data_IF_903487677445
#
_entry.id   IF_903487677445
#
_cell.length_a   1.000
_cell.length_b   1.000
_cell.length_c   1.000
_cell.angle_alpha   90.00
_cell.angle_beta   90.00
_cell.angle_gamma   90.00
#
_symmetry.space_group_name_H-M   'P 1'
#
loop_
_entity.id
_entity.type
_entity.pdbx_description
1 polymer ?
#
# COMPACT_ATOMS: atom_id res chain seq x y z
N UNK A 1 5.57 17.91 17.36
CA UNK A 1 4.66 17.79 16.90
C UNK A 1 3.64 16.73 16.39
N UNK A 2 2.73 16.60 16.45
CA UNK A 2 1.88 15.11 16.03
C UNK A 2 2.11 15.11 14.68
N UNK A 3 2.49 13.74 13.84
CA UNK A 3 2.61 13.02 12.78
C UNK A 3 1.72 13.46 12.09
N UNK A 4 2.12 13.98 10.96
CA UNK A 4 0.74 13.79 9.52
C UNK A 4 0.60 12.56 8.97
N UNK A 5 0.38 11.55 8.60
CA UNK A 5 0.09 9.99 8.72
C UNK A 5 -0.32 10.38 8.00
N UNK A 6 -0.01 9.33 6.29
CA UNK A 6 -1.04 9.25 5.11
C UNK A 6 -0.98 7.64 4.78
N UNK A 7 -2.28 7.11 4.75
CA UNK A 7 -2.44 5.42 4.30
C UNK A 7 -3.40 5.48 3.20
N UNK A 8 -2.13 5.18 2.55
CA UNK A 8 -1.83 4.55 0.74
C UNK A 8 -2.60 3.66 0.87
N UNK A 9 -3.20 2.74 1.71
CA UNK A 9 -3.72 1.32 1.39
C UNK A 9 -4.63 0.85 2.75
N UNK A 10 -6.46 0.86 2.20
CA UNK A 10 -6.97 0.46 3.08
C UNK A 10 -8.56 0.27 2.09
N UNK A 11 -9.07 -0.62 2.85
CA UNK A 11 -10.48 -1.08 2.28
C UNK A 11 -11.84 -0.84 2.99
N UNK A 12 -12.23 1.00 2.96
CA UNK A 12 -13.14 1.53 3.92
C UNK A 12 -14.05 1.74 3.18
N UNK A 13 -14.05 1.80 1.41
CA UNK A 13 -15.60 1.89 1.13
C UNK A 13 -16.36 0.99 1.24
N UNK A 14 -17.58 1.45 1.51
CA UNK A 14 -18.72 0.37 1.85
C UNK A 14 -19.05 -0.58 0.86
N UNK A 15 -19.15 -1.74 1.51
CA UNK A 15 -19.97 -2.42 0.84
C UNK A 15 -19.25 -2.87 -0.51
N UNK A 16 -18.02 -2.56 -1.34
CA UNK A 16 -17.40 -2.77 -2.31
C UNK A 16 -16.81 -3.92 -2.03
N UNK A 17 -15.71 -4.76 -1.45
CA UNK A 17 -15.26 -5.67 -1.32
C UNK A 17 -15.71 -6.54 -0.35
N UNK A 18 -14.37 -7.29 0.91
CA UNK A 18 -14.17 -7.59 2.00
C UNK A 18 -14.01 -6.82 3.23
N UNK A 19 -14.09 -5.68 2.83
CA UNK A 19 -13.20 -4.55 3.86
C UNK A 19 -14.93 -3.97 4.42
N UNK A 20 -15.12 -2.45 4.91
CA UNK A 20 -16.00 -2.40 5.26
C UNK A 20 -17.15 -2.94 5.18
N UNK A 21 -18.12 -3.52 5.43
CA UNK A 21 -19.54 -4.20 4.83
C UNK A 21 -20.44 -2.47 4.62
N UNK A 22 -20.74 -1.60 5.31
CA UNK A 22 -21.58 -0.94 5.37
C UNK A 22 -21.29 0.98 5.62
N UNK A 23 -21.69 1.54 5.82
CA UNK A 23 -21.04 2.88 5.71
C UNK A 23 -20.84 3.34 7.41
N UNK A 24 -21.36 2.79 8.50
CA UNK A 24 -21.03 2.60 10.10
C UNK A 24 -19.40 1.84 10.18
N UNK A 25 -19.53 0.66 9.42
CA UNK A 25 -18.14 0.60 9.09
C UNK A 25 -16.86 1.08 8.77
N UNK A 26 -17.45 1.98 7.69
CA UNK A 26 -16.33 2.98 7.08
C UNK A 26 -16.39 4.08 8.41
N UNK A 27 -16.92 4.54 9.00
CA UNK A 27 -17.19 5.72 9.87
C UNK A 27 -16.22 5.39 11.06
N UNK A 28 -16.41 4.31 11.17
CA UNK A 28 -15.95 3.60 12.54
C UNK A 28 -14.50 3.32 12.24
N UNK A 29 -13.76 3.30 11.13
CA UNK A 29 -12.43 2.55 10.67
C UNK A 29 -11.95 4.73 10.37
N UNK A 30 -12.44 5.44 9.63
CA UNK A 30 -11.89 6.66 9.43
C UNK A 30 -11.92 7.30 11.00
N UNK A 31 -13.24 7.29 12.04
CA UNK A 31 -12.94 7.83 13.57
C UNK A 31 -11.50 7.47 14.08
N UNK A 32 -11.34 6.13 13.63
CA UNK A 32 -9.74 5.55 13.87
C UNK A 32 -8.71 5.80 13.56
N UNK A 33 -8.60 6.23 12.14
CA UNK A 33 -7.65 6.40 11.41
C UNK A 33 -7.49 8.48 12.06
N UNK A 34 -8.20 8.92 11.86
CA UNK A 34 -8.72 10.21 12.61
C UNK A 34 -7.57 10.19 13.80
N UNK A 35 -8.68 9.59 14.62
CA UNK A 35 -7.58 9.49 16.61
C UNK A 35 -6.11 9.22 16.35
N UNK A 36 -5.67 8.60 15.61
CA UNK A 36 -4.37 8.26 14.74
C UNK A 36 -3.55 9.18 14.60
N UNK A 37 -4.10 10.64 14.13
CA UNK A 37 -3.58 11.69 13.12
C UNK A 37 -3.21 11.39 11.62
N UNK A 38 -3.78 9.98 10.98
CA UNK A 38 -4.29 10.34 10.00
C UNK A 38 -5.03 11.67 9.27
N UNK A 39 -4.28 12.30 8.46
CA UNK A 39 -5.31 13.14 7.72
C UNK A 39 -5.37 13.39 5.77
N UNK A 40 -4.65 11.93 5.28
CA UNK A 40 -4.97 11.74 4.17
C UNK A 40 -5.16 10.33 4.14
N UNK A 41 -6.08 9.90 3.07
CA UNK A 41 -5.96 8.45 2.90
C UNK A 41 -6.44 8.05 1.38
N UNK A 42 -5.85 7.29 1.04
CA UNK A 42 -5.72 6.70 -0.47
C UNK A 42 -7.16 5.14 -0.18
N UNK A 43 -8.25 5.45 -0.78
CA UNK A 43 -9.01 4.29 -0.54
C UNK A 43 -8.93 3.31 -2.11
N UNK A 44 -8.43 1.73 -1.44
CA UNK A 44 -8.03 0.96 -2.99
C UNK A 44 -8.59 -0.42 -2.47
N UNK A 45 -10.02 -0.13 -2.76
CA UNK A 45 -10.75 -1.63 -2.99
C UNK A 45 -10.01 -2.51 -4.03
N UNK A 46 -10.20 -3.66 -3.44
CA UNK A 46 -10.06 -4.82 -4.40
C UNK A 46 -10.30 -4.47 -5.95
N UNK A 47 -9.80 -4.70 -6.86
CA UNK A 47 -9.78 -5.24 -8.66
C UNK A 47 -9.46 -6.45 -8.96
N UNK A 48 -10.02 -6.92 -9.31
CA UNK A 48 -9.61 -8.11 -10.25
C UNK A 48 -10.33 -8.30 -11.57
N UNK A 49 -9.85 -8.73 -12.16
CA UNK A 49 -9.69 -8.32 -13.69
C UNK A 49 -10.86 -9.71 -14.01
N UNK A 50 -10.53 -10.93 -13.41
CA UNK A 50 -11.48 -11.82 -13.85
C UNK A 50 -12.97 -12.00 -13.33
N UNK A 51 -12.86 -11.43 -12.54
CA UNK A 51 -14.58 -10.73 -11.43
C UNK A 51 -15.13 -9.95 -12.48
N UNK A 52 -14.44 -8.70 -12.83
CA UNK A 52 -15.07 -7.68 -12.91
C UNK A 52 -14.04 -6.65 -14.11
N UNK A 53 -15.10 -6.18 -15.01
CA UNK A 53 -14.62 -5.08 -15.80
C UNK A 53 -14.19 -3.93 -15.17
N UNK A 54 -13.03 -2.88 -15.70
CA UNK A 54 -12.25 -1.74 -15.73
C UNK A 54 -13.74 -0.58 -15.02
N UNK A 55 -14.69 -0.99 -16.17
CA UNK A 55 -15.85 0.11 -16.23
C UNK A 55 -16.58 -0.09 -14.93
N UNK A 56 -17.19 -1.49 -14.78
CA UNK A 56 -17.86 -1.83 -13.56
C UNK A 56 -17.54 -2.06 -12.26
N UNK A 57 -16.23 -1.62 -12.15
CA UNK A 57 -15.34 -1.75 -10.49
C UNK A 57 -15.30 -0.04 -10.60
N UNK A 58 -15.17 0.63 -11.52
CA UNK A 58 -15.06 1.90 -11.20
C UNK A 58 -16.26 2.42 -11.06
N UNK A 59 -17.67 2.74 -11.84
CA UNK A 59 -19.12 2.28 -11.41
C UNK A 59 -19.29 2.12 -10.00
N UNK A 60 -18.98 1.20 -9.39
CA UNK A 60 -18.93 0.45 -8.41
C UNK A 60 -18.59 1.70 -6.88
N UNK A 61 -17.26 1.39 -7.39
CA UNK A 61 -16.39 2.43 -6.11
C UNK A 61 -16.55 3.73 -6.36
N UNK A 62 -17.05 4.39 -7.31
CA UNK A 62 -17.68 6.05 -7.03
C UNK A 62 -18.69 5.94 -6.51
N UNK A 63 -19.21 4.69 -6.51
CA UNK A 63 -21.09 5.02 -5.88
C UNK A 63 -20.66 5.00 -4.59
N UNK A 64 -19.87 4.05 -4.17
CA UNK A 64 -19.26 3.85 -2.67
C UNK A 64 -18.70 4.93 -1.96
N UNK A 65 -17.66 5.90 -2.94
CA UNK A 65 -16.72 7.13 -3.22
C UNK A 65 -17.90 7.96 -2.44
N UNK A 66 -18.84 8.29 -2.98
CA UNK A 66 -19.62 9.69 -3.07
C UNK A 66 -20.53 9.03 -1.72
N UNK A 67 -21.18 7.79 -2.01
CA UNK A 67 -21.72 7.86 -0.76
C UNK A 67 -21.17 7.95 1.04
N UNK A 68 -19.87 8.14 0.67
CA UNK A 68 -18.88 8.49 1.86
C UNK A 68 -19.24 10.01 2.20
N UNK A 69 -18.33 10.41 1.17
CA UNK A 69 -17.96 11.73 1.24
C UNK A 69 -19.41 12.64 1.51
N UNK A 70 -20.51 12.62 1.09
CA UNK A 70 -21.42 13.01 1.24
C UNK A 70 -22.27 13.22 2.31
N UNK A 71 -22.03 11.91 3.28
CA UNK A 71 -21.94 11.91 5.23
C UNK A 71 -21.23 13.17 5.98
N UNK A 72 -22.71 13.67 6.24
CA UNK A 72 -22.34 14.63 7.23
C UNK A 72 -20.85 14.56 8.41
N UNK A 73 -20.73 13.45 8.97
CA UNK A 73 -19.96 12.76 9.81
C UNK A 73 -18.68 12.68 9.02
N UNK A 74 -18.69 12.38 7.80
CA UNK A 74 -17.15 11.88 7.07
C UNK A 74 -16.52 13.05 6.99
N UNK A 75 -17.54 14.39 6.39
CA UNK A 75 -17.19 16.30 6.30
C UNK A 75 -16.81 16.55 7.24
N UNK A 76 -16.78 16.24 8.59
CA UNK A 76 -16.35 17.11 9.62
C UNK A 76 -15.14 16.43 10.63
N UNK A 77 -15.04 15.49 9.90
CA UNK A 77 -13.54 14.88 9.98
C UNK A 77 -12.78 15.40 9.61
N UNK A 78 -12.23 16.30 8.43
CA UNK A 78 -11.24 17.17 7.45
C UNK A 78 -10.12 16.24 7.76
N UNK A 79 -10.49 14.79 7.06
CA UNK A 79 -9.37 14.17 6.25
C UNK A 79 -9.61 14.09 4.86
N UNK A 80 -8.47 14.56 4.11
CA UNK A 80 -8.37 14.37 2.72
C UNK A 80 -8.24 12.76 2.00
N UNK A 81 -9.43 12.42 1.00
CA UNK A 81 -9.29 11.30 0.59
C UNK A 81 -9.02 11.47 -1.17
N UNK A 82 -8.96 10.15 -1.52
CA UNK A 82 -8.49 9.66 -3.25
C UNK A 82 -8.92 8.60 -3.36
N UNK A 83 -9.36 7.85 -4.69
CA UNK A 83 -9.69 6.56 -5.17
C UNK A 83 -8.42 5.88 -5.70
N UNK A 84 -8.15 4.66 -5.75
CA UNK A 84 -7.26 3.83 -6.31
C UNK A 84 -7.88 2.63 -6.47
N UNK A 85 -7.17 1.58 -6.63
CA UNK A 85 -7.36 -0.13 -7.10
C UNK A 85 -6.66 -0.90 -6.18
N UNK A 86 -6.75 -1.68 -5.45
CA UNK A 86 -6.21 -2.83 -5.50
C UNK A 86 -5.72 -3.60 -6.28
N UNK A 87 -5.29 -3.59 -7.23
CA UNK A 87 -4.93 -4.37 -8.69
C UNK A 87 -4.21 -5.73 -8.23
N UNK A 88 -5.59 -7.03 -8.18
CA UNK A 88 -4.66 -8.52 -8.66
C UNK A 88 -4.07 -8.52 -9.99
N UNK A 89 -3.01 -9.59 -9.80
CA UNK A 89 -2.15 -9.48 -10.38
C UNK A 89 -2.68 -10.39 -11.95
N UNK A 90 -2.57 -9.56 -13.02
CA UNK A 90 -2.91 -10.25 -14.05
C UNK A 90 -1.64 -10.64 -15.15
N UNK A 91 -1.40 -11.52 -16.05
CA UNK A 91 -0.85 -11.70 -16.72
C UNK A 91 -0.53 -10.34 -18.31
N UNK A 92 -1.80 -10.05 -18.57
CA UNK A 92 -2.36 -9.08 -19.30
C UNK A 92 -2.52 -7.66 -18.62
N UNK A 93 -2.27 -7.35 -17.42
CA UNK A 93 -2.10 -5.71 -17.07
C UNK A 93 -2.15 -4.82 -17.62
N UNK A 94 -1.05 -5.10 -18.22
CA UNK A 94 -0.04 -3.89 -18.95
C UNK A 94 -1.29 -3.61 -20.33
N UNK A 95 -2.27 -4.11 -20.53
CA UNK A 95 -2.98 -3.74 -21.62
C UNK A 95 -4.95 -3.42 -20.66
N UNK A 96 -4.78 -3.35 -19.82
CA UNK A 96 -5.31 -2.79 -19.29
C UNK A 96 -5.78 -0.84 -19.02
N UNK A 97 -6.80 -0.05 -19.02
CA UNK A 97 -6.96 1.17 -18.52
C UNK A 97 -6.02 1.40 -17.29
N UNK A 98 -5.35 1.48 -16.89
CA UNK A 98 -4.53 1.66 -15.55
C UNK A 98 -5.04 3.39 -15.11
N UNK A 99 -5.24 4.31 -15.79
CA UNK A 99 -5.27 5.68 -15.72
C UNK A 99 -6.61 5.54 -14.64
N UNK A 100 -7.61 4.42 -15.00
CA UNK A 100 -8.94 4.39 -14.10
C UNK A 100 -8.51 3.80 -12.45
N UNK A 101 -7.76 2.76 -12.49
CA UNK A 101 -7.18 2.16 -11.10
C UNK A 101 -5.87 2.57 -10.42
N UNK A 102 -5.71 3.97 -11.54
CA UNK A 102 -4.24 4.57 -10.50
C UNK A 102 -4.63 6.25 -9.19
N UNK A 103 -3.75 5.71 -8.02
CA UNK A 103 -3.67 6.77 -7.12
C UNK A 103 -4.54 8.43 -7.20
N UNK A 104 -5.69 8.41 -7.43
CA UNK A 104 -6.27 9.25 -7.68
C UNK A 104 -5.85 10.12 -9.13
N UNK A 105 -5.14 11.48 -9.62
CA UNK A 105 -4.88 11.41 -11.19
C UNK A 105 -3.48 11.14 -11.50
N UNK A 106 -2.69 10.56 -10.44
CA UNK A 106 -1.05 10.07 -10.72
C UNK A 106 -0.96 8.89 -11.90
N UNK A 107 -0.07 8.55 -11.63
CA UNK A 107 0.64 7.85 -12.44
C UNK A 107 1.22 6.22 -11.19
N UNK A 108 0.71 6.38 -10.33
CA UNK A 108 1.19 5.38 -9.50
C UNK A 108 0.06 4.45 -9.07
N UNK A 109 0.07 3.21 -9.28
CA UNK A 109 -1.01 1.53 -9.37
C UNK A 109 -0.48 0.63 -8.22
N UNK A 110 -1.49 0.25 -7.48
CA UNK A 110 -1.33 -0.87 -6.60
C UNK A 110 -1.50 -1.87 -6.76
N UNK A 111 -0.56 -2.89 -6.82
CA UNK A 111 0.08 -4.49 -7.19
C UNK A 111 -0.65 -5.43 -6.26
N UNK A 112 -1.37 -6.42 -6.01
CA UNK A 112 -1.54 -7.32 -5.35
C UNK A 112 -1.38 -8.32 -6.10
N UNK A 113 0.25 -9.32 -5.62
CA UNK A 113 0.68 -10.40 -6.31
C UNK A 113 -0.18 -11.75 -5.24
N UNK A 114 -0.09 -12.68 -6.19
CA UNK A 114 -0.24 -14.20 -5.74
C UNK A 114 0.67 -14.50 -4.30
N UNK A 115 -0.04 -14.84 -2.96
CA UNK A 115 0.67 -15.34 -1.87
C UNK A 115 1.57 -16.16 -1.96
N UNK A 116 1.44 -17.44 -2.45
CA UNK A 116 2.20 -18.56 -2.56
C UNK A 116 2.99 -19.03 -3.76
N UNK A 117 3.32 -18.40 -4.79
CA UNK A 117 3.74 -18.44 -5.82
C UNK A 117 4.26 -17.04 -6.87
N UNK A 118 5.57 -16.94 -7.06
CA UNK A 118 5.54 -16.21 -7.46
C UNK A 118 4.90 -16.13 -9.22
N UNK A 119 4.38 -14.76 -9.56
CA UNK A 119 3.51 -15.08 -10.95
C UNK A 119 4.65 -15.44 -11.90
N UNK A 120 4.13 -16.16 -12.89
CA UNK A 120 4.74 -16.23 -14.66
C UNK A 120 4.74 -15.09 -15.01
N UNK A 121 5.79 -14.73 -15.64
CA UNK A 121 6.23 -13.22 -16.35
C UNK A 121 5.63 -11.78 -15.15
N UNK A 122 5.97 -11.99 -14.13
CA UNK A 122 5.93 -10.79 -13.54
C UNK A 122 6.80 -10.07 -13.77
N UNK A 123 8.18 -10.43 -14.12
CA UNK A 123 8.99 -8.89 -14.26
C UNK A 123 8.94 -8.27 -15.69
N UNK A 124 8.36 -9.28 -16.83
CA UNK A 124 8.08 -8.79 -17.99
C UNK A 124 6.60 -7.98 -18.18
N UNK A 125 5.27 -8.55 -17.18
CA UNK A 125 4.57 -7.59 -16.87
C UNK A 125 5.01 -6.07 -16.25
N UNK A 126 5.69 -6.32 -15.28
CA UNK A 126 6.18 -4.97 -14.14
C UNK A 126 6.54 -3.99 -15.67
N UNK A 127 7.81 -4.32 -16.35
CA UNK A 127 8.73 -3.60 -17.19
C UNK A 127 7.31 -2.89 -18.34
N UNK A 128 6.59 -4.20 -18.95
CA UNK A 128 5.38 -2.96 -19.80
C UNK A 128 4.88 -1.98 -19.05
N UNK A 129 3.99 -2.64 -18.15
CA UNK A 129 3.67 -0.99 -17.14
C UNK A 129 4.57 0.43 -16.85
N UNK A 130 5.94 -0.18 -16.72
CA UNK A 130 7.00 1.07 -16.37
C UNK A 130 7.17 1.79 -17.52
N UNK A 131 7.06 1.11 -18.83
CA UNK A 131 7.02 1.57 -20.34
C UNK A 131 5.97 1.92 -20.21
N UNK A 132 4.69 1.75 -19.98
CA UNK A 132 3.61 2.91 -20.51
C UNK A 132 3.87 4.62 -19.45
N UNK A 133 4.87 4.03 -18.72
CA UNK A 133 4.51 5.23 -17.56
C UNK A 133 3.72 5.51 -16.13
N UNK A 134 3.77 4.13 -15.81
CA UNK A 134 2.96 3.78 -14.46
C UNK A 134 4.23 3.09 -13.59
N UNK A 135 3.94 4.08 -11.78
CA UNK A 135 4.99 3.36 -10.99
C UNK A 135 3.89 2.03 -10.44
N UNK A 136 4.33 0.78 -10.32
CA UNK A 136 3.85 0.49 -9.96
C UNK A 136 4.11 0.35 -8.29
N UNK A 137 3.09 0.05 -7.26
CA UNK A 137 3.41 -0.10 -5.66
C UNK A 137 3.39 -1.29 -5.44
N UNK A 138 3.86 -2.72 -4.78
CA UNK A 138 3.91 -3.83 -4.88
C UNK A 138 2.73 -3.68 -3.40
N UNK A 139 1.86 -4.10 -3.16
CA UNK A 139 1.08 -4.34 -1.43
C UNK A 139 1.77 -5.32 -0.68
N UNK A 140 1.89 -5.05 0.54
CA UNK A 140 1.98 -5.74 1.81
C UNK A 140 3.35 -7.03 0.95
N UNK A 141 4.36 -6.73 0.18
CA UNK A 141 5.45 -7.76 0.39
C UNK A 141 5.62 -8.87 1.19
N UNK A 142 5.58 -8.13 2.64
CA UNK A 142 5.75 -9.29 3.76
C UNK A 142 4.86 -10.61 3.52
N UNK A 143 4.25 -10.25 3.01
CA UNK A 143 2.57 -11.79 2.62
C UNK A 143 2.82 -12.55 1.80
N UNK A 144 4.13 -12.34 0.74
CA UNK A 144 4.51 -13.10 -0.64
C UNK A 144 5.44 -14.28 0.43
N UNK A 145 5.22 -15.54 0.70
CA UNK A 145 6.16 -16.68 1.03
C UNK A 145 7.10 -16.86 -0.15
N UNK A 146 7.01 -16.34 -1.18
CA UNK A 146 8.33 -16.60 -1.97
C UNK A 146 9.50 -15.24 -1.88
N UNK A 147 8.88 -14.36 -1.61
CA UNK A 147 9.85 -12.99 -1.00
C UNK A 147 10.64 -13.17 0.08
N UNK A 148 9.72 -13.52 1.15
CA UNK A 148 10.76 -13.80 2.06
C UNK A 148 11.62 -15.14 2.24
N UNK A 149 11.22 -16.09 1.59
CA UNK A 149 12.40 -16.87 0.65
C UNK A 149 13.57 -16.25 -0.25
N UNK A 150 13.41 -16.08 -1.08
CA UNK A 150 14.54 -14.68 -2.08
C UNK A 150 14.05 -13.32 -2.33
N UNK A 151 14.79 -12.83 -1.10
CA UNK A 151 14.30 -11.47 -1.33
C UNK A 151 15.00 -10.68 -2.55
N UNK A 152 15.73 -10.96 -3.17
CA UNK A 152 16.39 -10.67 -4.24
C UNK A 152 15.14 -10.51 -5.52
N UNK A 153 14.14 -10.94 -5.38
CA UNK A 153 12.69 -10.90 -6.04
C UNK A 153 12.32 -9.08 -5.73
N UNK A 154 12.52 -8.91 -4.22
CA UNK A 154 11.85 -7.53 -3.96
C UNK A 154 12.95 -6.88 -4.59
N UNK A 155 14.21 -6.69 -4.74
CA UNK A 155 15.15 -6.19 -4.93
C UNK A 155 15.11 -5.67 -7.02
N UNK A 156 15.03 -6.79 -7.22
CA UNK A 156 14.75 -6.75 -8.86
C UNK A 156 13.44 -5.67 -9.22
N UNK A 157 12.62 -5.81 -8.34
CA UNK A 157 11.27 -4.90 -8.69
C UNK A 157 11.98 -3.80 -8.46
N UNK A 158 12.49 -3.30 -7.30
CA UNK A 158 12.92 -1.87 -6.86
C UNK A 158 13.81 -1.36 -7.44
N UNK A 159 15.19 -2.54 -8.27
CA UNK A 159 16.02 -1.70 -9.08
C UNK A 159 15.21 -0.72 -10.45
N UNK A 160 14.18 -1.72 -10.66
CA UNK A 160 13.39 -1.46 -12.24
C UNK A 160 12.05 -0.11 -11.73
N UNK A 161 12.60 0.40 -10.66
CA UNK A 161 11.50 1.35 -10.38
C UNK A 161 10.18 0.86 -9.97
N UNK A 162 10.25 0.04 -9.19
CA UNK A 162 8.59 -0.38 -8.51
C UNK A 162 9.04 -0.12 -7.10
N UNK A 163 7.95 0.56 -6.54
CA UNK A 163 7.54 1.00 -4.47
C UNK A 163 7.22 -0.41 -4.02
N UNK A 164 7.37 -0.59 -2.86
CA UNK A 164 6.53 -1.28 -2.04
C UNK A 164 6.13 -0.90 -0.75
N UNK A 165 5.13 -1.46 -0.15
CA UNK A 165 4.57 -1.42 1.18
C UNK A 165 4.64 -2.35 2.06
N UNK A 166 4.61 -2.36 3.73
CA UNK A 166 4.15 -3.35 4.42
C UNK A 166 2.69 -3.01 5.23
N UNK A 167 2.40 -3.81 5.80
CA UNK A 167 0.79 -3.50 6.31
C UNK A 167 1.99 -3.44 8.13
N UNK A 168 1.44 -2.09 8.10
CA UNK A 168 1.41 -1.78 9.84
C UNK A 168 1.19 -2.71 10.97
N UNK A 169 -0.09 -3.40 10.93
CA UNK A 169 -0.11 -4.91 11.54
C UNK A 169 0.84 -5.77 11.97
N UNK A 170 1.37 -6.10 10.66
CA UNK A 170 2.97 -7.04 10.12
C UNK A 170 3.68 -6.52 11.55
N UNK A 171 4.16 -5.09 10.99
CA UNK A 171 5.36 -4.66 11.47
C UNK A 171 5.41 -4.75 13.00
N UNK A 172 3.68 -4.51 13.44
CA UNK A 172 3.66 -4.52 15.50
C UNK A 172 4.09 -6.02 15.32
N UNK A 173 3.50 -6.78 14.82
CA UNK A 173 3.43 -8.53 15.37
C UNK A 173 4.83 -8.98 14.92
N UNK A 174 5.90 -8.27 14.44
CA UNK A 174 7.32 -8.94 14.17
C UNK A 174 8.16 -7.55 14.03
N UNK A 175 7.94 -6.87 14.85
CA UNK A 175 9.07 -6.42 15.43
C UNK A 175 10.77 -6.37 16.02
N UNK A 176 11.17 -7.71 15.51
CA UNK A 176 12.64 -7.69 15.88
C UNK A 176 13.57 -7.59 14.96
N UNK A 177 14.39 -6.16 15.65
CA UNK A 177 15.20 -5.97 14.95
C UNK A 177 15.75 -6.88 13.44
N UNK A 178 15.69 -7.84 13.13
CA UNK A 178 15.94 -9.21 12.98
C UNK A 178 14.73 -9.85 11.67
N UNK A 179 13.92 -9.14 11.88
CA UNK A 179 12.71 -9.77 11.18
C UNK A 179 12.71 -9.22 9.74
N UNK A 180 12.07 -9.69 8.57
CA UNK A 180 12.38 -9.92 7.33
C UNK A 180 11.72 -8.02 6.93
N UNK A 181 10.32 -8.02 7.34
CA UNK A 181 9.81 -6.41 7.75
C UNK A 181 10.81 -5.83 7.81
N UNK A 182 11.34 -5.63 8.60
CA UNK A 182 12.53 -4.48 9.03
C UNK A 182 13.87 -4.57 8.47
N UNK A 183 14.31 -5.86 7.59
CA UNK A 183 15.43 -5.95 6.79
C UNK A 183 15.12 -5.20 5.66
N UNK A 184 13.97 -5.52 5.14
CA UNK A 184 13.39 -5.21 3.78
C UNK A 184 13.28 -3.27 4.00
N UNK A 185 13.43 -2.49 4.86
CA UNK A 185 13.09 -1.10 5.50
C UNK A 185 14.31 -1.08 5.05
N UNK A 186 15.92 -1.85 5.88
CA UNK A 186 16.86 -0.96 5.66
C UNK A 186 17.83 -1.28 4.77
N UNK A 187 16.74 -2.32 3.11
CA UNK A 187 17.68 -2.05 2.26
C UNK A 187 16.99 -1.44 1.21
N UNK A 188 16.10 -0.62 2.23
CA UNK A 188 15.53 0.51 0.72
C UNK A 188 14.96 0.10 0.03
N UNK A 189 14.33 -1.25 0.21
CA UNK A 189 13.15 -2.06 -0.27
C UNK A 189 11.47 -1.54 -0.06
N UNK A 190 11.12 -1.04 1.04
CA UNK A 190 9.82 -0.67 1.61
C UNK A 190 9.89 0.74 1.84
N UNK A 191 9.05 1.06 0.98
CA UNK A 191 8.98 2.98 1.24
C UNK A 191 7.63 3.25 1.95
N UNK A 192 6.97 2.91 2.61
CA UNK A 192 5.42 3.46 2.88
C UNK A 192 5.55 2.31 3.78
N UNK A 193 4.64 2.66 4.80
CA UNK A 193 3.60 1.44 6.13
C UNK A 193 1.74 2.13 5.56
N UNK A 194 1.41 1.43 5.57
CA UNK A 194 -0.08 1.26 5.10
C UNK A 194 -0.89 0.55 6.12
N UNK A 195 -2.14 0.84 6.32
CA UNK A 195 -3.13 -0.02 7.10
C UNK A 195 -3.62 -1.41 7.06
N UNK A 196 -3.94 -1.52 5.52
CA UNK A 196 -4.77 -2.73 4.69
C UNK A 196 -6.53 -2.98 5.77
N UNK A 197 -6.92 -1.94 6.56
CA UNK A 197 -7.49 -1.84 7.12
C UNK A 197 -8.56 -2.23 6.57
N UNK A 198 -9.82 -3.35 7.21
CA UNK A 198 -10.76 -3.92 6.71
C UNK A 198 -11.94 -3.79 7.80
N UNK A 199 -11.76 -3.52 8.92
CA UNK A 199 -12.74 -4.17 9.88
C UNK A 199 -12.06 -3.34 11.22
N UNK A 200 -12.45 -3.24 12.48
CA UNK A 200 -11.85 -2.75 13.88
C UNK A 200 -12.04 -3.90 14.35
N UNK A 201 -12.39 -5.14 14.15
CA UNK A 201 -12.20 -6.13 14.75
C UNK A 201 -11.38 -7.32 14.30
N UNK A 202 -11.20 -7.94 13.01
CA UNK A 202 -10.42 -8.71 12.42
C UNK A 202 -9.02 -7.43 11.60
N UNK A 203 -9.06 -6.56 11.17
CA UNK A 203 -7.83 -5.79 10.64
C UNK A 203 -8.20 -4.00 10.74
N UNK A 204 -7.72 -3.64 12.18
CA UNK A 204 -8.35 -2.45 12.27
C UNK A 204 -6.85 -1.41 11.80
N UNK A 205 -6.91 -0.29 11.66
CA UNK A 205 -5.69 0.59 11.41
C UNK A 205 -5.02 0.64 12.82
N UNK A 206 -3.81 0.61 12.61
CA UNK A 206 -2.68 0.38 13.58
C UNK A 206 -1.44 1.83 12.93
N UNK A 207 -1.68 2.50 12.16
CA UNK A 207 -0.40 3.38 11.40
C UNK A 207 -0.03 3.90 13.12
N UNK A 208 -0.25 4.97 13.63
CA UNK A 208 0.90 5.51 14.78
C UNK A 208 1.30 4.32 15.74
N UNK A 209 1.06 3.44 16.10
CA UNK A 209 1.79 2.03 16.78
C UNK A 209 2.66 1.37 16.12
N UNK A 210 2.75 1.60 14.92
CA UNK A 210 3.71 0.98 14.05
C UNK A 210 4.66 2.14 13.20
N UNK A 211 4.40 3.43 13.23
CA UNK A 211 5.18 4.38 13.13
C UNK A 211 6.31 4.70 14.44
N UNK A 212 5.58 4.63 15.82
CA UNK A 212 6.24 4.50 16.90
C UNK A 212 7.13 3.54 16.93
N UNK A 213 7.09 2.24 16.70
CA UNK A 213 8.02 0.84 16.33
C UNK A 213 9.16 1.09 15.43
N UNK A 214 8.99 1.61 14.47
CA UNK A 214 9.77 2.03 13.40
C UNK A 214 10.97 2.77 14.02
N UNK A 215 10.32 4.01 14.60
CA UNK A 215 10.93 4.64 15.25
C UNK A 215 12.20 4.56 16.75
N UNK A 216 11.09 3.76 17.27
CA UNK A 216 12.19 3.07 18.65
C UNK A 216 13.05 1.98 18.07
N UNK A 217 12.83 1.45 16.79
CA UNK A 217 13.82 0.49 16.07
C UNK A 217 14.85 0.66 15.26
N UNK A 218 14.37 1.73 14.32
CA UNK A 218 15.75 2.28 13.13
C UNK A 218 15.79 4.06 13.51
N UNK A 219 15.16 4.46 14.05
CA UNK A 219 14.92 5.64 14.30
C UNK A 219 13.92 6.92 13.65
N UNK A 220 13.84 8.11 13.95
CA UNK A 220 13.69 9.02 13.56
C UNK A 220 13.26 9.04 11.97
N UNK A 221 14.27 9.41 11.44
CA UNK A 221 14.62 9.49 9.59
C UNK A 221 14.26 8.60 8.84
N UNK A 222 13.98 7.23 9.45
CA UNK A 222 13.01 5.78 8.71
C UNK A 222 12.12 6.12 8.59
N UNK A 223 11.13 7.17 9.59
CA UNK A 223 10.04 7.73 9.90
C UNK A 223 9.83 8.80 8.69
N UNK A 224 10.40 10.00 9.14
CA UNK A 224 10.06 10.86 7.90
C UNK A 224 10.61 10.95 6.36
N UNK A 225 11.43 9.68 6.32
CA UNK A 225 11.63 9.36 5.02
C UNK A 225 10.25 8.56 4.22
N UNK A 226 9.59 7.74 5.64
CA UNK A 226 8.17 6.94 5.15
C UNK A 226 7.23 8.25 4.66
N UNK A 227 6.83 8.65 5.63
CA UNK A 227 5.99 9.85 5.47
C UNK A 227 6.22 10.48 4.34
N UNK A 228 7.31 11.29 3.86
CA UNK A 228 7.80 11.93 2.90
C UNK A 228 7.27 11.38 1.62
N UNK A 229 7.44 10.15 1.30
CA UNK A 229 7.06 9.13 0.54
C UNK A 229 6.04 9.14 0.08
N UNK A 230 4.98 8.96 1.18
CA UNK A 230 3.82 8.53 1.57
C UNK A 230 2.97 9.79 1.02
N UNK A 231 3.39 11.08 1.22
CA UNK A 231 3.10 12.33 1.02
C UNK A 231 3.52 12.79 -0.26
N UNK A 232 4.70 12.41 -1.29
CA UNK A 232 4.83 12.47 -2.58
C UNK A 232 3.88 11.41 -3.37
N UNK A 233 3.13 10.52 -3.20
CA UNK A 233 2.61 9.64 -3.87
C UNK A 233 1.22 9.67 -3.86
N UNK A 234 0.91 10.48 -2.17
CA UNK A 234 -0.96 11.19 -2.42
C UNK A 234 -0.78 12.14 -3.03
N UNK A 235 0.02 12.93 -3.30
CA UNK A 235 0.07 14.31 -4.21
C UNK A 235 -0.08 14.12 -5.46
N UNK A 236 0.87 12.53 -5.94
CA UNK A 236 0.92 12.52 -7.52
C UNK A 236 2.03 13.02 -7.78
N UNK A 237 3.23 13.43 -6.61
CA UNK A 237 4.87 14.30 -7.00
C UNK A 237 5.51 12.60 -7.19
N UNK A 238 6.91 12.61 -8.23
CA UNK A 238 7.61 11.61 -8.36
C UNK A 238 8.73 11.75 -7.17
N UNK A 239 8.61 9.97 -6.97
CA UNK A 239 9.88 9.56 -5.69
C UNK A 239 11.36 9.75 -6.76
N UNK A 240 12.34 10.18 -6.05
CA UNK A 240 13.62 9.70 -6.26
C UNK A 240 13.94 8.36 -5.23
N UNK A 241 14.21 7.84 -5.68
CA UNK A 241 14.73 6.50 -4.75
C UNK A 241 16.16 5.60 -5.07
N UNK A 242 16.80 6.12 -6.13
CA UNK A 242 17.40 5.79 -6.57
C UNK A 242 18.71 5.39 -5.97
N UNK A 243 19.34 6.24 -4.67
CA UNK A 243 20.58 6.28 -3.52
C UNK A 243 20.21 5.51 -2.74
N UNK A 244 19.59 4.78 -2.16
CA UNK A 244 19.44 3.91 -1.28
C UNK A 244 19.32 2.43 -1.19
N UNK A 245 18.79 1.54 -2.25
CA UNK A 245 18.59 0.91 -2.60
C UNK A 245 19.37 -0.26 -2.31
N UNK A 246 19.73 -1.32 -1.27
CA UNK A 246 20.83 -2.93 -1.03
C UNK A 246 20.40 -3.48 -1.23
N UNK A 247 21.26 -4.52 -1.86
CA UNK A 247 20.80 -5.88 -2.18
C UNK A 247 21.02 -6.98 -1.27
N UNK A 248 20.39 -7.85 -1.13
CA UNK A 248 20.51 -8.33 0.32
C UNK A 248 21.38 -9.23 -0.04
N UNK A 249 21.79 -9.62 1.34
CA UNK A 249 23.01 -10.53 1.00
C UNK A 249 22.72 -11.86 2.15
N UNK A 250 22.97 -13.14 2.21
CA UNK A 250 23.45 -14.13 2.71
C UNK A 250 24.83 -14.42 3.35
N UNK A 251 24.73 -14.26 5.19
CA UNK A 251 25.63 -14.80 5.92
C UNK A 251 25.41 -15.72 6.45
N UNK A 252 26.43 -16.77 6.84
CA UNK A 252 25.99 -18.00 7.51
C UNK A 252 24.22 -18.80 7.62
N UNK A 253 23.98 -18.44 6.13
CA UNK A 253 22.54 -18.73 6.03
C UNK A 253 21.71 -18.23 6.54
N UNK A 254 21.80 -16.69 6.96
CA UNK A 254 20.37 -15.82 7.69
C UNK A 254 20.71 -14.56 6.29
N UNK A 255 19.64 -13.77 5.78
CA UNK A 255 20.13 -12.86 4.98
C UNK A 255 20.15 -11.74 6.33
N UNK A 256 21.35 -10.57 5.63
CA UNK A 256 21.68 -9.60 6.02
C UNK A 256 21.63 -8.52 5.50
#
# INVERSE_FOLDING_TARGET
MARKMIDLHCHILPGIDDGAKDLECSLSLLREQKRQGVQSIMFTPHFNREKKSVEEFVALRDAAYRKLIENEEFQSMNISVKTAAEIYFAANLDQMDLSKLSYGDSNYVLLELPFHFKPHGLMYVVDNVLNRGYIPIIAHVERYDYIAKEPDILYELAERGCLAHINAETLIKDSSKSSMPMKYIKWGLVHFLCTDCHSMEKRPPKLEEAYSILEKKLGQDYCDDMLENAACVFNGEPLDLTDNIRKPKKFLGSWI
#
